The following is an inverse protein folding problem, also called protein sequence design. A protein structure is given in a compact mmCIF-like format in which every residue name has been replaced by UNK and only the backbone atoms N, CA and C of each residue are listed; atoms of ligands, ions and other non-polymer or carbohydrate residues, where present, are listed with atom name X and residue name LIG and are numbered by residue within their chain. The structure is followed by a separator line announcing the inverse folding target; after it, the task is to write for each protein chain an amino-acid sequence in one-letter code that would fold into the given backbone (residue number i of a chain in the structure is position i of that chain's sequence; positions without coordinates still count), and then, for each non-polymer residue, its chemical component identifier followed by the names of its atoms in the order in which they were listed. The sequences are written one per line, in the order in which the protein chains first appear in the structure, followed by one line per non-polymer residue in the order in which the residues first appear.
data_IF_793267421324
#
_entry.id   IF_793267421324
#
_cell.length_a   1.000
_cell.length_b   1.000
_cell.length_c   1.000
_cell.angle_alpha   90.00
_cell.angle_beta   90.00
_cell.angle_gamma   90.00
#
_symmetry.space_group_name_H-M   'P 1'
#
loop_
_entity.id
_entity.type
_entity.pdbx_description
1 polymer ?
#
# COMPACT_ATOMS: atom_id res chain seq x y z
N UNK A 1 -8.26 10.92 -26.08
CA UNK A 1 -9.32 10.32 -26.13
C UNK A 1 -8.64 9.00 -25.00
N UNK A 2 -9.50 9.16 -24.06
CA UNK A 2 -8.97 8.52 -22.55
C UNK A 2 -10.46 8.31 -22.01
N UNK A 3 -11.36 7.62 -22.80
CA UNK A 3 -12.36 7.32 -22.45
C UNK A 3 -13.00 6.14 -21.54
N UNK A 4 -12.00 5.14 -21.52
CA UNK A 4 -12.12 3.77 -20.41
C UNK A 4 -11.65 4.49 -19.33
N UNK A 5 -10.75 5.38 -18.91
CA UNK A 5 -10.36 5.76 -17.71
C UNK A 5 -11.37 6.44 -17.22
N UNK A 6 -12.24 6.78 -17.56
CA UNK A 6 -13.49 7.92 -16.99
C UNK A 6 -14.97 7.24 -16.64
N UNK A 7 -14.86 5.69 -17.68
CA UNK A 7 -16.07 4.80 -17.46
C UNK A 7 -16.09 4.51 -15.61
N UNK A 8 -17.53 4.47 -15.21
CA UNK A 8 -17.67 3.95 -14.11
C UNK A 8 -17.31 2.83 -13.77
N UNK A 9 -17.11 2.33 -12.30
CA UNK A 9 -16.69 1.09 -12.27
C UNK A 9 -17.08 0.13 -10.60
N UNK A 10 -17.94 -0.49 -10.61
CA UNK A 10 -18.11 -1.46 -9.63
C UNK A 10 -16.83 -1.71 -8.76
N UNK A 11 -16.72 -1.88 -7.17
CA UNK A 11 -15.86 -2.20 -6.53
C UNK A 11 -16.29 -3.07 -5.25
N UNK A 12 -16.81 -4.08 -5.26
CA UNK A 12 -17.36 -4.88 -4.15
C UNK A 12 -18.86 -4.09 -4.14
N UNK A 13 -19.23 -3.02 -3.81
CA UNK A 13 -20.54 -2.49 -2.99
C UNK A 13 -20.66 -1.35 -3.58
N UNK A 14 -19.18 -0.75 -3.59
CA UNK A 14 -19.16 0.78 -3.90
C UNK A 14 -19.34 0.77 -5.48
N UNK A 15 -19.79 2.30 -6.11
CA UNK A 15 -19.73 2.80 -7.73
C UNK A 15 -18.47 3.56 -7.50
N UNK A 16 -17.39 3.18 -8.20
CA UNK A 16 -16.58 4.34 -8.58
C UNK A 16 -16.55 4.90 -9.95
N UNK A 17 -16.35 6.67 -9.80
CA UNK A 17 -16.85 7.31 -10.89
C UNK A 17 -15.88 7.38 -11.77
N UNK A 18 -14.66 6.94 -11.52
CA UNK A 18 -13.35 6.37 -12.62
C UNK A 18 -12.63 5.30 -12.42
N UNK A 19 -11.84 4.89 -12.98
CA UNK A 19 -11.18 4.35 -12.94
C UNK A 19 -9.41 4.52 -13.13
N UNK A 20 -9.09 6.03 -12.46
CA UNK A 20 -8.00 6.30 -11.53
C UNK A 20 -7.69 6.23 -10.03
N UNK A 21 -6.98 5.67 -9.84
CA UNK A 21 -6.46 5.45 -8.38
C UNK A 21 -5.59 6.08 -8.02
N UNK A 22 -5.44 6.94 -6.88
CA UNK A 22 -4.24 7.36 -5.83
C UNK A 22 -3.68 6.21 -5.11
N UNK A 23 -2.51 5.54 -5.49
CA UNK A 23 -2.09 4.75 -4.62
C UNK A 23 -1.33 5.07 -3.62
N UNK A 24 -1.17 4.05 -2.86
CA UNK A 24 -0.83 4.37 -1.30
C UNK A 24 0.95 5.12 -1.30
N UNK A 25 1.01 6.03 -1.04
CA UNK A 25 2.72 6.99 -1.11
C UNK A 25 2.78 7.19 0.42
N UNK A 26 3.99 7.02 1.11
CA UNK A 26 3.98 7.63 2.61
C UNK A 26 4.54 8.72 1.98
N UNK A 27 3.81 9.78 2.99
CA UNK A 27 4.38 11.05 3.51
C UNK A 27 5.15 11.45 4.55
N UNK A 28 4.81 11.07 5.49
CA UNK A 28 5.49 10.77 6.89
C UNK A 28 4.94 12.26 7.45
N UNK A 29 4.04 12.56 7.73
CA UNK A 29 3.69 13.88 8.32
C UNK A 29 2.26 13.65 9.49
N UNK A 30 2.71 12.26 9.83
CA UNK A 30 1.92 12.29 11.23
C UNK A 30 2.31 13.04 12.30
N UNK A 31 1.15 13.10 13.33
CA UNK A 31 1.54 14.13 14.48
C UNK A 31 2.24 13.31 15.48
N UNK A 32 3.12 14.03 15.73
CA UNK A 32 4.01 13.40 17.15
C UNK A 32 3.34 14.24 18.45
N UNK A 33 3.54 13.17 19.71
CA UNK A 33 3.71 12.57 19.84
C UNK A 33 2.64 11.36 19.56
N UNK A 34 2.82 9.98 19.26
CA UNK A 34 1.41 8.83 18.50
C UNK A 34 0.96 9.02 17.57
N UNK A 35 1.71 9.77 16.63
CA UNK A 35 1.64 8.83 14.70
C UNK A 35 0.57 8.80 14.39
N UNK A 36 -0.05 10.21 15.25
CA UNK A 36 -1.74 10.55 14.65
C UNK A 36 -2.09 11.20 13.13
N UNK A 37 -2.92 10.84 12.31
CA UNK A 37 -3.28 11.32 11.19
C UNK A 37 -3.69 12.86 11.93
N UNK A 38 -3.62 13.77 10.95
CA UNK A 38 -4.14 15.37 11.35
C UNK A 38 -5.08 15.70 10.21
N UNK A 39 -5.45 17.09 10.67
CA UNK A 39 -5.48 17.81 9.83
C UNK A 39 -5.32 18.37 8.39
N UNK A 40 -3.80 18.29 8.30
CA UNK A 40 -2.85 18.71 6.58
C UNK A 40 -3.25 17.15 5.71
N UNK A 41 -3.17 16.37 6.56
CA UNK A 41 -3.29 15.19 6.03
C UNK A 41 -4.96 14.61 5.09
N UNK A 42 -5.84 15.53 6.31
CA UNK A 42 -7.47 15.49 5.90
C UNK A 42 -7.75 15.94 4.83
N UNK A 43 -6.76 17.80 4.64
CA UNK A 43 -6.41 18.17 3.79
C UNK A 43 -6.21 17.93 2.38
N UNK A 44 -5.10 16.93 2.43
CA UNK A 44 -4.28 15.99 1.45
C UNK A 44 -4.82 15.37 0.39
N UNK A 45 -5.60 14.59 1.43
CA UNK A 45 -6.45 13.52 0.76
C UNK A 45 -7.94 14.01 -0.13
N UNK A 46 -8.72 14.92 0.67
CA UNK A 46 -9.58 15.57 0.07
C UNK A 46 -9.52 16.57 -0.97
N UNK A 47 -8.82 17.36 -1.33
CA UNK A 47 -8.02 17.27 -2.30
C UNK A 47 -7.87 16.65 -3.92
N UNK A 48 -7.71 15.29 -3.22
CA UNK A 48 -7.82 14.14 -3.85
C UNK A 48 -8.60 13.37 -4.34
N UNK A 49 -10.04 13.80 -4.21
CA UNK A 49 -11.29 12.99 -3.97
C UNK A 49 -11.57 12.94 -5.37
N UNK A 50 -11.55 13.96 -6.36
CA UNK A 50 -11.61 13.08 -7.31
C UNK A 50 -11.15 11.88 -8.47
N UNK A 51 -9.90 11.61 -7.67
CA UNK A 51 -9.64 9.63 -7.76
C UNK A 51 -11.22 9.06 -7.47
N UNK A 52 -11.25 7.85 -8.46
CA UNK A 52 -12.07 6.85 -7.86
C UNK A 52 -12.06 6.22 -7.20
N UNK A 53 -10.75 5.80 -6.80
CA UNK A 53 -9.87 5.35 -5.09
C UNK A 53 -9.14 5.95 -5.35
N UNK A 54 -8.90 6.36 -3.89
CA UNK A 54 -7.95 6.73 -2.57
C UNK A 54 -7.55 5.52 -2.14
N UNK A 55 -6.31 4.93 -1.86
CA UNK A 55 -5.87 4.44 -0.92
C UNK A 55 -4.17 5.04 0.02
N UNK A 56 -4.87 5.41 1.00
CA UNK A 56 -4.39 6.30 1.83
C UNK A 56 -2.48 5.30 2.48
N UNK A 57 -1.94 6.30 2.53
CA UNK A 57 -0.40 6.07 2.81
C UNK A 57 -0.31 4.71 4.02
N UNK A 58 0.62 4.24 3.79
CA UNK A 58 1.22 2.45 4.81
C UNK A 58 0.78 3.41 6.67
N UNK A 59 -0.20 2.36 6.60
CA UNK A 59 -0.64 2.69 8.02
C UNK A 59 -0.15 1.15 9.04
N UNK A 60 0.89 2.15 10.13
CA UNK A 60 1.13 0.63 10.87
C UNK A 60 -0.07 0.12 11.68
N UNK A 61 -0.02 -1.40 11.94
CA UNK A 61 -1.38 -2.06 12.72
C UNK A 61 -1.42 -2.24 13.81
N UNK A 62 0.17 -1.83 14.39
CA UNK A 62 0.56 -1.78 15.80
C UNK A 62 2.49 -1.07 16.21
N UNK A 63 2.33 -0.85 17.43
CA UNK A 63 3.63 -0.20 17.32
C UNK A 63 5.28 -0.91 16.97
N UNK A 64 4.95 -2.25 16.98
CA UNK A 64 6.01 -3.18 15.92
C UNK A 64 6.03 -2.94 14.24
N UNK A 65 4.96 -2.26 13.59
CA UNK A 65 4.21 -2.32 12.32
C UNK A 65 5.59 -1.42 11.86
N UNK A 66 5.96 -0.37 12.97
CA UNK A 66 6.58 1.00 12.01
C UNK A 66 7.44 0.57 11.81
N UNK A 67 8.13 0.93 10.34
CA UNK A 67 9.17 1.21 9.34
C UNK A 67 9.88 2.26 9.57
N UNK A 68 9.07 3.74 9.69
CA UNK A 68 9.81 4.75 9.26
C UNK A 68 9.28 5.94 10.40
N UNK A 69 9.87 7.16 10.55
CA UNK A 69 9.52 8.30 11.51
C UNK A 69 8.59 8.76 10.83
N UNK A 70 7.07 8.98 11.62
CA UNK A 70 6.32 10.02 11.59
C UNK A 70 5.30 9.65 10.55
N UNK A 71 5.02 8.22 10.86
CA UNK A 71 3.83 7.61 9.70
C UNK A 71 3.10 7.16 10.26
N UNK A 72 1.80 7.51 9.77
CA UNK A 72 0.72 7.25 10.63
C UNK A 72 -0.04 5.66 11.33
N UNK A 73 -0.36 5.44 12.68
CA UNK A 73 -0.90 4.42 12.87
C UNK A 73 -2.26 4.06 12.98
N UNK A 74 -3.23 2.92 13.10
CA UNK A 74 -4.48 2.27 13.46
C UNK A 74 -4.72 1.95 14.51
N UNK A 75 -3.64 1.71 15.38
CA UNK A 75 -4.32 0.83 16.69
C UNK A 75 -4.78 1.70 17.78
N UNK A 76 -4.50 3.01 17.77
CA UNK A 76 -4.99 3.13 19.43
C UNK A 76 -6.52 4.59 18.88
N UNK A 77 -7.11 4.54 19.87
CA UNK A 77 -8.24 5.37 19.84
C UNK A 77 -8.26 6.95 19.28
N UNK A 78 -6.62 7.55 19.31
CA UNK A 78 -6.29 9.06 18.95
C UNK A 78 -5.83 8.78 17.38
N UNK A 79 -5.38 7.71 17.01
CA UNK A 79 -4.83 7.44 15.79
C UNK A 79 -6.54 7.28 14.52
N UNK A 80 -7.43 6.12 15.35
CA UNK A 80 -8.81 6.30 14.85
C UNK A 80 -9.54 7.35 14.48
N UNK A 81 -9.44 8.59 15.58
CA UNK A 81 -10.45 9.55 15.93
C UNK A 81 -9.41 10.62 14.88
N UNK A 82 -8.15 10.55 14.61
CA UNK A 82 -7.21 10.97 13.63
C UNK A 82 -8.00 10.83 12.10
N UNK A 83 -7.29 9.43 11.99
CA UNK A 83 -7.96 8.93 10.88
C UNK A 83 -9.77 9.05 10.31
N UNK A 84 -10.46 9.54 11.37
CA UNK A 84 -11.81 9.92 11.13
C UNK A 84 -12.20 11.39 10.68
N UNK A 85 -10.88 12.27 10.97
CA UNK A 85 -10.97 13.83 10.43
C UNK A 85 -10.81 13.50 8.52
N UNK A 86 -10.18 12.62 8.41
CA UNK A 86 -9.66 12.60 6.99
C UNK A 86 -10.85 11.43 5.80
N UNK A 87 -11.14 10.77 6.94
CA UNK A 87 -12.23 10.10 6.00
C UNK A 87 -13.42 10.88 5.75
N UNK A 88 -14.10 11.39 6.62
CA UNK A 88 -15.12 12.47 6.71
C UNK A 88 -14.43 13.61 5.55
N UNK A 89 -13.64 14.04 5.75
CA UNK A 89 -13.15 15.65 4.56
C UNK A 89 -13.70 14.80 3.05
N UNK A 90 -12.74 13.38 3.15
CA UNK A 90 -12.96 13.10 1.68
C UNK A 90 -14.08 12.56 1.28
N UNK A 91 -14.88 11.91 2.13
CA UNK A 91 -16.70 11.81 2.17
C UNK A 91 -16.98 12.69 1.55
N UNK A 92 -16.86 14.39 2.41
CA UNK A 92 -17.91 15.27 1.77
C UNK A 92 -17.37 15.81 0.52
N UNK A 93 -16.48 15.36 -0.25
CA UNK A 93 -15.88 15.22 -1.61
C UNK A 93 -16.49 14.99 -2.48
N UNK A 94 -17.02 14.15 -2.05
CA UNK A 94 -17.66 12.35 -2.66
C UNK A 94 -16.55 11.70 -2.97
N UNK A 95 -15.15 11.48 -2.85
CA UNK A 95 -14.33 10.90 -2.78
C UNK A 95 -14.45 8.92 -1.71
N UNK A 96 -14.05 8.31 -2.50
CA UNK A 96 -13.80 6.48 -1.66
C UNK A 96 -12.41 6.55 -1.31
N UNK A 97 -12.18 5.94 -0.33
CA UNK A 97 -10.80 5.83 0.64
C UNK A 97 -10.32 4.43 1.14
N UNK A 98 -9.54 3.81 0.74
CA UNK A 98 -9.70 2.68 1.61
C UNK A 98 -7.90 2.84 2.61
N UNK A 99 -7.84 1.79 3.53
CA UNK A 99 -6.56 2.20 4.28
C UNK A 99 -5.74 1.21 3.75
N UNK A 100 -3.85 1.73 3.73
CA UNK A 100 -3.29 0.39 3.65
C UNK A 100 -2.54 -0.16 4.71
N UNK A 101 -2.90 -1.33 5.30
CA UNK A 101 -2.97 -1.84 6.34
C UNK A 101 -0.94 -2.33 6.43
N UNK A 102 -0.27 -1.81 7.30
CA UNK A 102 0.90 -2.38 7.02
C UNK A 102 1.81 -2.68 8.55
N UNK A 103 2.73 -3.97 8.32
CA UNK A 103 3.59 -3.72 9.04
C UNK A 103 4.57 -4.74 8.56
N UNK A 104 5.99 -4.00 9.08
CA UNK A 104 7.33 -3.82 7.66
C UNK A 104 8.12 -4.82 8.02
N UNK A 105 8.28 -5.56 8.93
CA UNK A 105 8.52 -6.79 9.12
C UNK A 105 9.84 -6.67 9.73
N UNK A 106 11.12 -6.61 8.91
CA UNK A 106 12.87 -6.45 9.21
C UNK A 106 12.77 -5.07 8.79
N UNK A 107 12.28 -4.54 8.17
CA UNK A 107 12.43 -3.24 7.31
C UNK A 107 12.02 -1.82 9.04
N UNK A 108 12.91 -2.37 9.71
CA UNK A 108 13.21 -1.19 10.64
C UNK A 108 14.48 -0.93 11.59
N UNK A 109 14.01 -0.50 12.21
CA UNK A 109 15.09 -0.06 13.74
C UNK A 109 14.55 0.01 14.68
N UNK A 110 15.68 -0.43 15.81
CA UNK A 110 14.65 -0.73 17.14
C UNK A 110 14.37 0.51 18.16
N UNK A 111 15.09 1.90 17.21
CA UNK A 111 14.41 3.15 17.44
C UNK A 111 13.30 3.97 17.29
N UNK A 112 12.57 2.72 16.18
CA UNK A 112 11.22 3.25 15.72
C UNK A 112 10.04 2.26 16.23
N UNK A 113 10.31 1.12 17.29
CA UNK A 113 9.85 0.07 17.61
C UNK A 113 9.81 0.21 19.00
N UNK A 114 10.59 0.99 20.08
CA UNK A 114 10.21 1.13 21.19
C UNK A 114 11.59 0.38 21.82
N UNK A 115 12.57 0.14 21.14
CA UNK A 115 13.58 -0.70 21.85
C UNK A 115 13.92 -1.95 21.11
N UNK A 116 12.69 -2.71 20.46
CA UNK A 116 12.30 -4.09 20.20
C UNK A 116 13.14 -4.29 19.50
N UNK A 117 13.66 -5.69 19.40
CA UNK A 117 14.29 -6.42 18.18
C UNK A 117 13.19 -6.93 16.81
N UNK A 118 14.01 -5.87 15.43
CA UNK A 118 12.42 -6.37 14.63
C UNK A 118 11.99 -7.69 14.40
N UNK A 119 10.98 -8.33 13.88
CA UNK A 119 10.51 -9.58 13.57
C UNK A 119 10.39 -9.91 11.50
N UNK A 120 10.28 -10.44 11.91
CA UNK A 120 10.01 -11.25 10.25
C UNK A 120 10.11 -12.81 10.24
N UNK A 121 9.84 -13.18 8.74
CA UNK A 121 9.96 -14.79 8.59
C UNK A 121 10.81 -15.69 9.20
N UNK A 122 12.03 -14.87 8.79
CA UNK A 122 13.29 -15.45 8.88
C UNK A 122 14.24 -14.56 9.30
N UNK A 123 15.24 -15.17 10.56
CA UNK A 123 16.42 -14.10 10.83
C UNK A 123 17.76 -13.78 9.91
N UNK A 124 17.05 -13.07 8.70
CA UNK A 124 17.79 -12.76 7.73
C UNK A 124 17.95 -11.06 7.67
N UNK A 125 18.87 -10.38 8.20
CA UNK A 125 19.07 -8.79 7.67
C UNK A 125 18.78 -8.43 6.22
N UNK A 126 17.83 -7.46 5.81
CA UNK A 126 18.19 -7.16 4.92
C UNK A 126 19.46 -5.97 4.22
N UNK A 127 19.86 -6.41 3.23
CA UNK A 127 21.01 -5.79 2.97
C UNK A 127 21.28 -4.50 2.43
N UNK A 128 21.83 -3.39 2.61
CA UNK A 128 21.85 -1.84 1.90
C UNK A 128 20.47 -1.29 1.97
N UNK A 129 19.88 -1.84 3.35
CA UNK A 129 18.64 -1.27 3.76
C UNK A 129 18.91 -0.37 4.85
N UNK A 130 18.66 1.10 4.40
CA UNK A 130 18.43 2.00 5.63
C UNK A 130 16.85 2.67 5.68
N UNK A 131 16.19 3.29 7.34
CA UNK A 131 15.26 3.50 7.56
C UNK A 131 15.40 4.66 8.47
N UNK A 132 14.24 5.89 8.13
CA UNK A 132 14.32 7.07 8.34
C UNK A 132 14.23 6.76 10.10
N UNK A 133 14.65 7.40 11.16
CA UNK A 133 14.65 7.32 12.75
C UNK A 133 14.42 8.94 13.13
N UNK A 134 13.89 9.25 13.90
CA UNK A 134 13.78 10.14 14.42
C UNK A 134 13.21 10.20 16.46
N UNK A 135 14.98 9.68 17.08
CA UNK A 135 14.81 9.06 18.51
C UNK A 135 15.20 10.09 19.48
N UNK A 136 14.39 11.59 19.04
CA UNK A 136 14.22 12.91 19.75
C UNK A 136 16.19 13.34 19.82
N UNK A 137 16.59 12.93 19.58
CA UNK A 137 18.19 13.83 19.38
C UNK A 137 17.77 15.10 18.62
N UNK A 138 18.70 15.95 18.32
CA UNK A 138 18.70 16.77 17.44
C UNK A 138 18.70 16.80 15.90
N UNK A 139 19.33 15.18 15.59
CA UNK A 139 19.71 14.63 13.98
C UNK A 139 19.00 13.49 13.55
N UNK A 140 17.61 13.53 13.37
CA UNK A 140 17.00 12.21 12.80
C UNK A 140 17.47 12.24 11.55
N UNK A 141 17.43 11.15 11.22
CA UNK A 141 18.45 10.63 10.12
C UNK A 141 18.11 8.83 9.14
N UNK A 142 18.78 8.84 8.44
CA UNK A 142 19.06 7.37 7.87
C UNK A 142 19.92 6.58 8.45
N UNK A 143 19.36 5.41 9.30
CA UNK A 143 20.46 4.39 9.65
C UNK A 143 19.84 3.17 9.03
N UNK A 144 20.87 2.20 9.19
CA UNK A 144 20.93 0.78 8.65
C UNK A 144 19.75 -0.34 9.34
N UNK A 145 19.25 -0.75 8.86
CA UNK A 145 18.34 -2.21 9.70
C UNK A 145 18.96 -2.60 10.47
N UNK A 146 18.54 -3.59 11.25
CA UNK A 146 19.32 -4.51 12.23
C UNK A 146 18.67 -5.61 11.54
N UNK A 147 19.74 -6.76 12.12
CA UNK A 147 19.18 -8.36 12.11
C UNK A 147 17.73 -8.72 13.13
N UNK A 148 16.50 -8.75 12.14
CA UNK A 148 15.44 -9.76 12.61
C UNK A 148 15.80 -10.51 13.74
N UNK A 149 14.56 -11.20 14.83
CA UNK A 149 14.53 -12.18 14.98
C UNK A 149 13.32 -13.35 14.10
N UNK A 150 13.46 -14.27 13.93
CA UNK A 150 12.38 -15.14 13.26
C UNK A 150 11.26 -15.34 14.04
N UNK A 151 10.20 -14.73 13.69
CA UNK A 151 8.76 -15.20 14.17
C UNK A 151 8.42 -16.19 14.16
N UNK A 152 7.69 -16.96 15.87
CA UNK A 152 7.22 -18.09 16.79
C UNK A 152 6.19 -18.10 15.90
N UNK A 153 5.91 -18.63 15.99
CA UNK A 153 4.19 -19.18 15.41
C UNK A 153 3.08 -18.61 16.43
N UNK A 154 3.45 -18.88 17.78
CA UNK A 154 2.50 -17.34 18.61
C UNK A 154 2.62 -15.92 18.23
N UNK A 155 3.92 -15.66 17.43
CA UNK A 155 3.99 -14.20 17.05
C UNK A 155 3.03 -14.02 15.54
N UNK A 156 3.46 -15.13 14.89
CA UNK A 156 2.81 -15.39 13.69
C UNK A 156 1.12 -14.87 13.70
N UNK A 157 0.33 -15.81 15.09
CA UNK A 157 -0.94 -15.66 15.45
C UNK A 157 -1.21 -14.47 15.87
N UNK A 158 -0.53 -13.24 16.69
CA UNK A 158 -0.81 -12.39 17.26
C UNK A 158 -0.54 -11.27 15.92
N UNK A 159 0.11 -11.51 15.23
CA UNK A 159 0.25 -10.28 13.94
C UNK A 159 -0.91 -10.58 12.79
N UNK A 160 -1.61 -11.57 13.05
CA UNK A 160 -2.68 -11.83 12.42
C UNK A 160 -3.84 -10.99 13.11
N UNK A 161 -3.68 -11.24 14.39
CA UNK A 161 -4.95 -10.87 14.87
C UNK A 161 -4.82 -9.15 14.69
N UNK A 162 -3.59 -8.66 15.35
CA UNK A 162 -3.86 -7.02 14.60
C UNK A 162 -3.88 -6.60 13.63
N UNK A 163 -3.58 -7.54 12.53
CA UNK A 163 -4.33 -6.93 11.08
C UNK A 163 -5.74 -7.39 11.24
N UNK A 164 -6.41 -8.05 11.54
CA UNK A 164 -7.57 -8.25 12.10
C UNK A 164 -8.40 -7.51 13.18
N UNK A 165 -7.50 -6.77 13.77
CA UNK A 165 -8.58 -5.81 14.54
C UNK A 165 -7.93 -4.20 14.00
N UNK A 166 -7.09 -3.68 13.09
CA UNK A 166 -6.44 -2.88 12.15
C UNK A 166 -7.46 -2.77 11.50
N UNK A 167 -7.74 -4.28 10.89
CA UNK A 167 -9.11 -3.81 9.69
C UNK A 167 -10.35 -3.17 10.36
N UNK A 168 -11.03 -3.57 11.81
CA UNK A 168 -11.71 -3.32 12.65
C UNK A 168 -12.10 -1.85 12.94
N UNK A 169 -10.71 -1.47 13.07
CA UNK A 169 -10.43 0.24 12.88
C UNK A 169 -10.30 1.07 12.09
N UNK A 170 -9.88 0.88 10.88
CA UNK A 170 -10.02 1.36 9.55
C UNK A 170 -11.85 1.51 9.66
N UNK A 171 -12.33 0.42 9.62
CA UNK A 171 -13.99 0.78 9.59
C UNK A 171 -14.38 1.60 10.63
N UNK A 172 -14.35 1.37 11.92
CA UNK A 172 -14.68 2.81 12.82
C UNK A 172 -14.12 3.98 12.24
N UNK A 173 -13.10 3.99 11.83
CA UNK A 173 -12.02 5.60 11.34
C UNK A 173 -12.87 5.53 10.29
N UNK A 174 -13.67 5.03 9.59
CA UNK A 174 -14.74 5.54 8.05
C UNK A 174 -14.12 5.56 7.09
N UNK A 175 -13.25 4.55 7.32
CA UNK A 175 -12.15 4.08 6.14
C UNK A 175 -13.61 3.15 4.96
N UNK A 176 -13.46 3.26 3.58
CA UNK A 176 -14.53 2.25 2.47
C UNK A 176 -14.07 0.83 2.93
N UNK A 177 -13.05 0.73 2.89
CA UNK A 177 -12.40 -0.85 2.96
C UNK A 177 -11.03 -0.27 3.53
N UNK A 178 -9.99 -1.73 3.19
CA UNK A 178 -8.40 -1.10 3.77
C UNK A 178 -8.11 -2.30 2.54
N UNK A 179 -6.43 -2.35 2.56
CA UNK A 179 -5.59 -2.62 1.43
C UNK A 179 -4.84 -3.17 2.36
N UNK A 180 -4.51 -4.48 2.21
CA UNK A 180 -3.35 -5.32 2.90
C UNK A 180 -2.03 -5.32 2.16
N UNK A 181 -1.03 -4.65 2.68
CA UNK A 181 0.22 -4.29 1.56
C UNK A 181 1.10 -5.65 2.29
N UNK A 182 0.96 -6.62 0.86
CA UNK A 182 1.54 -7.49 0.93
C UNK A 182 3.14 -7.28 -0.03
N UNK A 183 3.76 -6.23 -0.17
CA UNK A 183 4.67 -5.86 -1.54
C UNK A 183 6.00 -5.00 -0.66
N UNK A 184 6.57 -5.02 -2.13
CA UNK A 184 8.04 -4.04 -1.39
C UNK A 184 8.68 -4.44 -0.23
N UNK A 185 8.49 -5.76 -0.05
CA UNK A 185 9.78 -6.38 0.81
C UNK A 185 9.09 -6.37 1.93
N UNK A 186 8.03 -5.90 2.45
CA UNK A 186 7.46 -5.70 3.86
C UNK A 186 7.22 -7.21 4.47
N UNK A 187 6.20 -6.94 5.52
CA UNK A 187 6.39 -8.20 6.50
C UNK A 187 5.62 -9.31 5.83
N UNK A 188 4.46 -9.49 5.05
CA UNK A 188 4.30 -10.27 4.52
C UNK A 188 4.58 -10.89 3.26
N UNK A 189 5.41 -9.64 2.07
CA UNK A 189 6.38 -10.11 1.20
C UNK A 189 7.02 -10.75 2.01
N UNK A 190 7.60 -11.03 2.76
CA UNK A 190 8.63 -11.50 3.56
C UNK A 190 8.73 -13.05 3.84
N UNK A 191 6.86 -13.24 4.13
CA UNK A 191 6.90 -14.75 4.06
C UNK A 191 6.75 -15.30 2.62
N UNK A 192 6.44 -15.00 1.83
CA UNK A 192 6.07 -14.26 -0.13
C UNK A 192 7.12 -14.95 -0.60
N UNK A 193 8.51 -14.16 -0.14
CA UNK A 193 9.81 -14.72 -1.01
C UNK A 193 10.96 -15.60 -0.52
N UNK A 194 11.12 -16.19 -1.52
CA UNK A 194 11.92 -17.38 -1.56
C UNK A 194 13.42 -17.13 -0.91
N UNK A 195 13.82 -15.91 -0.88
CA UNK A 195 15.24 -15.48 -0.48
C UNK A 195 15.30 -14.72 1.34
N UNK A 196 13.77 -14.03 0.98
CA UNK A 196 13.39 -13.81 2.55
C UNK A 196 12.61 -14.66 3.53
N UNK A 197 12.67 -15.83 3.04
CA UNK A 197 12.27 -16.88 3.77
C UNK A 197 13.02 -18.10 3.94
N UNK A 198 13.62 -18.42 4.91
CA UNK A 198 14.45 -20.16 4.83
C UNK A 198 13.48 -20.79 5.47
N UNK A 199 12.15 -20.24 6.19
CA UNK A 199 11.56 -21.63 7.12
C UNK A 199 11.34 -22.74 6.71
N UNK A 200 11.65 -23.57 7.63
CA UNK A 200 11.21 -25.33 7.39
C UNK A 200 10.06 -25.59 8.09
N UNK A 201 9.13 -25.03 8.73
CA UNK A 201 7.89 -25.21 8.95
C UNK A 201 7.19 -25.28 8.14
N UNK A 202 5.58 -25.21 8.19
CA UNK A 202 4.40 -24.71 7.33
C UNK A 202 4.37 -23.54 6.62
N UNK A 203 5.40 -22.38 7.22
CA UNK A 203 5.17 -21.20 6.44
C UNK A 203 6.61 -21.09 5.68
N UNK A 204 7.01 -22.18 5.26
CA UNK A 204 8.63 -22.07 4.62
C UNK A 204 8.59 -22.85 3.60
N UNK A 205 9.52 -22.98 2.40
CA UNK A 205 9.62 -24.00 1.46
C UNK A 205 8.77 -23.93 0.48
N UNK A 206 7.85 -24.60 0.23
CA UNK A 206 7.23 -24.59 -0.84
C UNK A 206 6.02 -23.51 -1.13
N UNK A 207 5.79 -22.60 -2.18
CA UNK A 207 4.62 -21.58 -3.04
C UNK A 207 3.53 -21.80 -1.82
N UNK A 208 2.89 -22.86 -1.47
CA UNK A 208 1.92 -23.25 -0.91
C UNK A 208 2.48 -23.04 0.57
N UNK A 209 3.52 -23.18 1.35
CA UNK A 209 3.38 -22.82 2.28
C UNK A 209 4.34 -20.95 2.84
N UNK A 210 4.63 -20.37 1.50
CA UNK A 210 5.54 -19.59 1.85
C UNK A 210 4.20 -18.09 1.72
N UNK A 211 2.78 -18.93 1.04
CA UNK A 211 1.43 -18.29 0.79
C UNK A 211 0.64 -18.34 1.97
N UNK A 212 0.49 -19.26 2.84
CA UNK A 212 0.03 -19.29 3.83
C UNK A 212 -0.20 -17.92 5.03
N UNK A 213 1.30 -17.08 4.93
CA UNK A 213 0.51 -16.34 5.71
C UNK A 213 -0.14 -14.87 5.44
N UNK A 214 -0.37 -15.21 4.29
CA UNK A 214 -0.84 -14.07 3.43
C UNK A 214 -2.42 -14.88 3.08
N UNK A 215 -2.82 -15.92 3.59
CA UNK A 215 -4.09 -16.54 3.59
C UNK A 215 -4.37 -16.57 4.28
N UNK A 216 -3.94 -16.37 5.58
CA UNK A 216 -4.49 -16.46 7.07
C UNK A 216 -5.21 -14.73 7.48
N UNK A 217 -3.96 -14.07 6.88
CA UNK A 217 -3.84 -12.61 7.55
C UNK A 217 -5.22 -12.36 6.54
N UNK A 218 -5.48 -12.52 5.41
CA UNK A 218 -6.58 -11.92 4.31
C UNK A 218 -7.78 -12.43 4.78
N UNK A 219 -8.12 -14.04 5.70
CA UNK A 219 -9.16 -14.65 5.98
C UNK A 219 -9.42 -13.88 7.41
N UNK A 220 -8.32 -13.69 8.28
CA UNK A 220 -8.80 -12.77 9.40
C UNK A 220 -9.82 -11.29 9.05
N UNK A 221 -8.88 -10.40 8.24
CA UNK A 221 -9.46 -9.26 8.05
C UNK A 221 -10.99 -9.37 7.21
N UNK A 222 -11.19 -10.81 6.20
CA UNK A 222 -12.33 -10.90 5.44
C UNK A 222 -13.54 -11.34 6.17
N UNK A 223 -12.65 -11.65 7.29
CA UNK A 223 -14.26 -12.05 8.56
C UNK A 223 -14.69 -11.17 9.04
N UNK A 224 -13.82 -10.59 9.33
CA UNK A 224 -13.92 -9.39 10.64
C UNK A 224 -14.84 -8.09 9.69
N UNK A 225 -14.16 -7.89 8.52
CA UNK A 225 -14.74 -6.64 7.80
C UNK A 225 -15.89 -7.35 6.50
N UNK A 226 -15.62 -7.95 6.09
CA UNK A 226 -16.57 -8.41 4.67
C UNK A 226 -15.40 -8.57 3.78
N UNK A 227 -15.64 -9.91 2.71
CA UNK A 227 -14.86 -9.96 1.27
C UNK A 227 -14.87 -8.31 0.79
N UNK A 228 -16.13 -8.08 0.53
CA UNK A 228 -15.64 -6.75 -0.55
C UNK A 228 -15.10 -4.97 0.05
N UNK A 229 -14.77 -5.03 1.10
CA UNK A 229 -13.84 -4.53 1.67
C UNK A 229 -12.17 -4.74 1.97
N UNK A 230 -11.64 -5.81 1.56
CA UNK A 230 -10.34 -5.93 1.53
C UNK A 230 -9.82 -6.33 0.47
N UNK A 231 -9.06 -5.28 -0.37
CA UNK A 231 -8.23 -5.58 -1.10
C UNK A 231 -6.36 -6.10 -0.82
N UNK A 232 -5.51 -6.18 -1.64
CA UNK A 232 -4.41 -6.67 -0.99
C UNK A 232 -3.34 -5.95 -2.53
N UNK A 233 -2.48 -5.53 -1.68
CA UNK A 233 -1.55 -4.92 -2.67
C UNK A 233 0.11 -5.94 -2.92
N UNK A 234 0.36 -6.39 -4.14
CA UNK A 234 1.08 -7.52 -4.43
C UNK A 234 2.43 -6.98 -5.03
N UNK A 235 3.73 -7.08 -5.17
CA UNK A 235 5.37 -6.45 -5.98
C UNK A 235 5.89 -7.62 -6.74
N UNK A 236 5.76 -7.88 -7.84
CA UNK A 236 6.10 -9.64 -8.26
C UNK A 236 7.71 -9.31 -8.42
N UNK A 237 7.87 -8.42 -8.87
CA UNK A 237 9.29 -7.97 -9.48
C UNK A 237 10.41 -6.95 -9.12
N UNK A 238 9.65 -7.07 -7.68
CA UNK A 238 10.59 -6.03 -6.58
C UNK A 238 11.58 -6.41 -6.15
N UNK A 239 13.14 -5.87 -6.21
CA UNK A 239 13.97 -5.97 -5.50
C UNK A 239 14.09 -4.82 -3.94
N UNK A 240 13.23 -4.70 -3.60
CA UNK A 240 13.45 -3.29 -2.95
C UNK A 240 13.17 -4.50 -1.45
N UNK A 241 14.04 -3.79 -0.55
CA UNK A 241 14.10 -4.10 0.72
C UNK A 241 14.52 -5.38 0.96
N UNK A 242 15.16 -5.69 -0.11
CA UNK A 242 15.97 -6.99 0.22
C UNK A 242 15.46 -8.27 -0.06
N UNK A 243 14.10 -8.25 -0.94
CA UNK A 243 13.38 -9.40 -1.44
C UNK A 243 13.37 -9.35 -2.43
N UNK A 244 13.57 -10.99 -3.35
CA UNK A 244 13.79 -11.32 -4.69
C UNK A 244 13.38 -12.67 -4.69
N UNK A 245 12.26 -12.63 -4.97
CA UNK A 245 11.78 -14.16 -5.65
C UNK A 245 12.40 -14.90 -6.47
N UNK A 246 12.87 -16.02 -6.58
CA UNK A 246 13.24 -17.30 -7.76
C UNK A 246 12.51 -17.59 -8.11
N UNK A 247 11.12 -17.72 -8.33
CA UNK A 247 9.81 -17.90 -9.27
C UNK A 247 8.52 -17.10 -9.43
N UNK A 248 9.35 -16.08 -9.44
CA UNK A 248 7.75 -14.88 -9.19
C UNK A 248 6.70 -15.05 -9.88
N UNK A 249 6.65 -15.39 -11.41
CA UNK A 249 5.52 -15.78 -12.22
C UNK A 249 4.50 -16.92 -11.41
N UNK A 250 5.52 -17.92 -10.83
CA UNK A 250 4.70 -18.61 -10.46
C UNK A 250 4.24 -18.83 -8.70
N UNK A 251 4.68 -18.31 -8.08
CA UNK A 251 4.58 -17.52 -7.03
C UNK A 251 2.82 -16.43 -6.73
N UNK A 252 3.33 -15.60 -7.49
CA UNK A 252 2.26 -14.07 -7.19
C UNK A 252 1.24 -15.05 -8.69
N UNK A 253 1.47 -15.95 -9.48
CA UNK A 253 -0.06 -16.86 -10.03
C UNK A 253 -0.48 -17.36 -9.16
N UNK A 254 0.13 -18.27 -7.71
CA UNK A 254 -0.11 -18.94 -6.95
C UNK A 254 -1.17 -17.94 -6.07
N UNK A 255 -0.50 -16.62 -5.68
CA UNK A 255 -1.12 -15.94 -4.65
C UNK A 255 -1.89 -15.26 -5.45
N UNK A 256 -2.24 -14.89 -6.76
CA UNK A 256 -3.90 -14.72 -7.30
C UNK A 256 -4.67 -15.62 -7.39
N UNK A 257 -4.39 -16.91 -7.51
CA UNK A 257 -5.64 -17.75 -7.19
C UNK A 257 -6.01 -18.48 -5.90
N UNK A 258 -5.04 -17.81 -5.26
CA UNK A 258 -5.35 -17.89 -3.41
C UNK A 258 -6.38 -16.60 -3.21
N UNK A 259 -6.06 -15.58 -3.38
CA UNK A 259 -6.59 -14.61 -3.31
C UNK A 259 -8.17 -14.55 -4.21
N UNK A 260 -7.54 -15.30 -5.27
CA UNK A 260 -9.57 -15.47 -5.91
C UNK A 260 -10.42 -16.26 -5.00
N UNK A 261 -10.06 -17.23 -4.64
CA UNK A 261 -10.63 -18.52 -3.68
C UNK A 261 -10.93 -17.46 -2.59
N UNK A 262 -10.24 -16.77 -2.05
CA UNK A 262 -10.66 -15.67 -0.95
C UNK A 262 -11.97 -14.49 -0.84
N UNK A 263 -11.97 -14.51 -2.41
CA UNK A 263 -12.72 -13.12 -2.76
C UNK A 263 -12.73 -12.13 -1.93
N UNK A 264 -11.52 -11.62 -2.49
CA UNK A 264 -10.84 -10.32 -2.44
C UNK A 264 -11.34 -9.52 -3.04
N UNK A 265 -11.70 -7.83 -2.98
CA UNK A 265 -12.74 -7.26 -3.45
C UNK A 265 -11.50 -6.41 -4.75
N UNK A 266 -9.99 -6.53 -4.82
CA UNK A 266 -8.99 -6.45 -5.74
C UNK A 266 -8.04 -6.89 -5.26
N UNK A 267 -6.70 -7.12 -6.59
CA UNK A 267 -5.75 -7.19 -6.34
C UNK A 267 -5.17 -6.10 -6.85
N UNK A 268 -4.44 -5.55 -6.50
CA UNK A 268 -2.88 -4.22 -6.73
C UNK A 268 -1.50 -4.78 -6.82
N UNK A 269 -0.88 -4.71 -7.91
CA UNK A 269 -0.10 -5.00 -9.02
C UNK A 269 1.08 -3.62 -8.63
N UNK A 270 1.82 -3.79 -7.87
CA UNK A 270 2.91 -2.53 -7.67
C UNK A 270 3.81 -2.90 -9.17
N UNK A 271 4.18 -2.32 -9.98
CA UNK A 271 4.97 -2.87 -10.72
C UNK A 271 6.20 -1.77 -10.49
N UNK A 272 7.61 -2.19 -10.64
CA UNK A 272 8.12 -1.17 -10.66
C UNK A 272 8.58 -0.31 -11.20
N UNK A 273 9.02 0.99 -10.62
CA UNK A 273 9.03 2.30 -11.39
C UNK A 273 10.11 3.00 -11.31
N UNK A 274 10.99 2.81 -11.01
CA UNK A 274 12.33 3.42 -10.77
C UNK A 274 12.65 2.70 -11.58
N UNK A 275 14.22 4.15 -12.62
CA UNK A 275 14.50 3.90 -13.89
C UNK A 275 15.50 2.22 -14.31
N UNK A 276 15.64 2.15 -13.27
CA UNK A 276 16.33 0.29 -13.73
C UNK A 276 15.66 -0.61 -13.45
N UNK A 277 14.50 -0.98 -13.33
CA UNK A 277 13.42 -1.75 -12.82
C UNK A 277 13.25 -2.91 -14.39
N UNK A 278 13.12 -4.14 -14.40
CA UNK A 278 12.58 -4.61 -15.65
C UNK A 278 10.76 -4.19 -15.73
N UNK A 279 10.28 -4.07 -17.08
CA UNK A 279 9.16 -4.12 -17.48
C UNK A 279 8.27 -5.77 -16.76
N UNK A 280 7.57 -5.51 -16.46
CA UNK A 280 6.51 -6.24 -15.97
C UNK A 280 5.67 -7.20 -17.68
N UNK A 281 6.12 -8.64 -17.25
CA UNK A 281 5.92 -9.43 -18.29
C UNK A 281 4.40 -9.16 -18.69
N UNK A 282 4.17 -9.39 -20.25
CA UNK A 282 3.19 -9.63 -20.75
C UNK A 282 2.23 -10.70 -20.02
N UNK A 283 3.25 -11.97 -20.36
CA UNK A 283 2.40 -13.39 -19.97
C UNK A 283 2.43 -13.20 -18.69
N UNK A 284 2.97 -12.55 -17.59
CA UNK A 284 2.47 -12.66 -16.40
C UNK A 284 1.20 -11.79 -16.16
N UNK A 285 0.49 -10.77 -16.28
CA UNK A 285 -0.55 -9.84 -16.74
C UNK A 285 -1.20 -11.05 -17.32
N UNK A 286 -1.13 -11.41 -18.24
CA UNK A 286 -2.25 -12.76 -18.54
C UNK A 286 -2.49 -13.87 -17.78
N UNK A 287 -1.61 -14.51 -17.14
CA UNK A 287 -1.70 -15.61 -16.21
C UNK A 287 -2.45 -14.94 -14.59
N UNK A 288 -2.07 -14.02 -14.42
CA UNK A 288 -2.89 -12.80 -13.41
C UNK A 288 -4.06 -12.74 -13.46
N UNK A 289 -4.49 -12.58 -14.72
CA UNK A 289 -6.21 -12.30 -15.30
C UNK A 289 -6.20 -13.40 -15.15
N UNK A 290 -5.82 -14.74 -15.58
CA UNK A 290 -6.46 -16.05 -15.65
C UNK A 290 -6.99 -16.62 -14.50
N UNK A 291 -5.76 -16.14 -13.22
CA UNK A 291 -5.88 -16.85 -11.99
C UNK A 291 -6.74 -15.93 -11.40
N UNK A 292 -6.99 -14.48 -11.73
CA UNK A 292 -8.27 -14.32 -10.82
C UNK A 292 -9.27 -13.07 -11.74
N UNK A 293 -10.40 -13.12 -10.88
CA UNK A 293 -11.70 -12.93 -11.38
C UNK A 293 -11.68 -11.39 -11.14
N UNK A 294 -12.01 -11.18 -9.80
CA UNK A 294 -12.16 -9.82 -9.58
C UNK A 294 -11.08 -8.56 -10.12
N UNK A 295 -11.34 -7.24 -9.33
CA UNK A 295 -10.63 -6.08 -9.96
C UNK A 295 -9.32 -6.17 -9.72
N UNK A 296 -8.66 -6.02 -11.17
CA UNK A 296 -7.05 -5.57 -10.93
C UNK A 296 -6.44 -4.32 -11.42
N UNK A 297 -5.86 -3.77 -10.32
CA UNK A 297 -4.87 -2.17 -10.01
C UNK A 297 -3.23 -2.23 -10.78
N UNK A 298 -3.48 -2.08 -11.92
CA UNK A 298 -1.93 -1.83 -11.63
C UNK A 298 -1.79 -0.18 -11.52
N UNK A 299 -0.58 -0.06 -10.64
CA UNK A 299 0.40 0.99 -10.56
C UNK A 299 1.96 0.71 -10.97
N UNK A 300 2.59 2.09 -11.46
CA UNK A 300 4.15 1.84 -12.24
C UNK A 300 3.97 3.11 -12.79
N UNK A 301 4.92 2.65 -14.19
CA UNK A 301 5.33 4.20 -15.32
C UNK A 301 3.64 4.24 -16.03
N UNK A 302 2.41 4.55 -15.40
CA UNK A 302 1.81 4.48 -16.56
C UNK A 302 1.55 6.10 -16.87
N UNK A 303 1.23 6.70 -18.20
CA UNK A 303 0.48 7.64 -18.37
C UNK A 303 -0.60 7.63 -18.94
N UNK A 304 -1.60 8.62 -19.22
CA UNK A 304 -2.83 8.32 -19.70
C UNK A 304 -3.25 7.17 -20.98
N UNK A 305 -2.32 7.32 -21.93
CA UNK A 305 -2.33 6.54 -23.65
C UNK A 305 -1.91 4.98 -22.77
N UNK A 306 -0.97 4.53 -21.63
CA UNK A 306 -0.38 3.39 -21.24
C UNK A 306 -1.95 2.97 -20.81
N UNK A 307 -2.53 3.51 -19.56
CA UNK A 307 -3.08 3.40 -19.07
C UNK A 307 -4.82 2.97 -19.54
N UNK A 308 -5.18 3.77 -21.19
CA UNK A 308 -5.86 3.40 -21.42
C UNK A 308 -6.30 2.35 -22.44
N UNK A 309 -4.81 1.93 -23.04
CA UNK A 309 -4.64 0.51 -23.18
C UNK A 309 -4.60 -0.52 -22.27
N UNK A 310 -3.97 -0.92 -21.30
CA UNK A 310 -4.30 -1.45 -20.25
C UNK A 310 -5.68 -1.91 -20.07
N UNK A 311 -6.18 -0.66 -19.91
CA UNK A 311 -7.57 -1.19 -19.57
C UNK A 311 -8.79 -1.76 -20.70
N UNK A 312 -8.28 -1.09 -21.93
CA UNK A 312 -9.17 -1.56 -22.97
C UNK A 312 -8.79 -2.96 -23.70
N UNK A 313 -7.62 -3.08 -22.97
CA UNK A 313 -7.33 -4.93 -23.60
C UNK A 313 -7.32 -5.61 -22.32
N UNK A 314 -8.39 -5.70 -21.57
CA UNK A 314 -9.07 -6.33 -20.41
C UNK A 314 -7.91 -7.00 -19.26
N UNK A 315 -6.59 -5.94 -19.30
CA UNK A 315 -5.80 -6.86 -18.72
C UNK A 315 -5.33 -6.07 -17.05
N UNK A 316 -5.91 -4.72 -17.15
CA UNK A 316 -6.19 -3.83 -15.98
C UNK A 316 -7.82 -3.12 -16.09
N UNK A 317 -8.27 -3.43 -14.36
CA UNK A 317 -9.72 -2.87 -14.71
C UNK A 317 -9.74 -1.40 -14.34
N UNK A 318 -8.10 -1.25 -13.34
CA UNK A 318 -8.16 0.26 -13.06
C UNK A 318 -6.33 0.70 -12.71
N UNK A 319 -6.07 1.83 -12.95
CA UNK A 319 -4.47 2.12 -12.85
C UNK A 319 -3.93 3.03 -11.63
N UNK A 320 -3.31 2.79 -11.25
CA UNK A 320 -2.76 3.50 -9.86
C UNK A 320 -1.81 4.75 -10.62
N UNK A 321 -1.67 6.05 -10.30
CA UNK A 321 -0.87 7.34 -10.49
C UNK A 321 -0.23 7.65 -9.44
N UNK A 322 1.05 7.07 -8.80
CA UNK A 322 1.46 7.52 -7.90
C UNK A 322 1.88 9.11 -7.74
N UNK A 323 3.34 8.89 -8.17
CA UNK A 323 3.77 10.28 -8.51
C UNK A 323 3.24 11.69 -9.02
N UNK A 324 2.48 11.63 -10.18
CA UNK A 324 1.94 12.52 -10.72
C UNK A 324 0.58 12.88 -9.21
N UNK A 325 -0.24 12.12 -8.62
CA UNK A 325 -0.58 12.42 -7.91
C UNK A 325 -0.29 13.37 -6.38
N UNK A 326 1.41 13.59 -6.52
CA UNK A 326 1.91 14.48 -5.65
C UNK A 326 1.87 15.49 -5.97
N UNK A 327 1.67 16.05 -6.99
CA UNK A 327 1.77 17.65 -7.37
C UNK A 327 0.77 17.81 -8.21
N UNK A 328 -0.41 17.16 -8.53
CA UNK A 328 -1.82 17.87 -9.05
C UNK A 328 -2.84 16.70 -8.54
N UNK A 329 -3.19 17.62 -7.28
CA UNK A 329 -4.47 16.89 -6.72
C UNK A 329 -5.96 16.81 -7.57
N UNK A 330 -5.79 17.56 -8.73
CA UNK A 330 -7.00 17.71 -9.25
C UNK A 330 -6.48 16.96 -11.23
N UNK A 331 -5.50 15.80 -10.52
CA UNK A 331 -4.86 14.83 -11.81
C UNK A 331 -5.83 14.55 -12.61
N UNK A 332 -7.36 13.75 -12.46
CA UNK A 332 -8.02 13.23 -13.05
C UNK A 332 -9.03 14.09 -14.11
N UNK A 333 -8.97 15.01 -13.95
CA UNK A 333 -9.51 17.15 -14.54
C UNK A 333 -8.39 16.96 -15.63
N UNK A 334 -7.26 17.08 -15.11
CA UNK A 334 -6.06 17.10 -16.05
C UNK A 334 -5.90 16.08 -17.16
N UNK A 335 -5.63 14.80 -16.92
CA UNK A 335 -5.76 13.59 -17.92
C UNK A 335 -7.15 13.73 -18.45
N UNK A 336 -8.17 14.18 -18.27
CA UNK A 336 -9.58 14.29 -18.74
C UNK A 336 -9.58 15.45 -19.98
N UNK A 337 -9.28 16.37 -19.31
CA UNK A 337 -8.79 17.54 -20.31
C UNK A 337 -7.29 18.04 -21.35
N UNK A 338 -6.60 17.02 -21.34
CA UNK A 338 -5.04 17.33 -21.33
C UNK A 338 -4.60 18.05 -20.80
N UNK A 339 -4.52 18.92 -19.70
CA UNK A 339 -3.58 19.66 -19.07
C UNK A 339 -2.34 19.39 -18.85
N UNK A 340 -1.65 20.33 -18.57
CA UNK A 340 -0.40 19.94 -18.63
C UNK A 340 -0.31 19.15 -16.70
N UNK A 341 0.90 18.50 -16.53
CA UNK A 341 0.68 17.96 -15.66
C UNK A 341 2.03 18.75 -14.52
N UNK A 342 2.04 19.06 -13.25
CA UNK A 342 2.93 19.62 -12.70
C UNK A 342 4.07 18.71 -11.93
N UNK A 343 5.62 19.06 -12.14
CA UNK A 343 6.03 17.86 -11.18
C UNK A 343 6.38 18.59 -9.65
N UNK A 344 6.37 17.34 -9.26
CA UNK A 344 6.60 17.44 -7.63
C UNK A 344 8.06 17.69 -7.09
N UNK A 345 8.26 18.41 -6.29
CA UNK A 345 9.69 18.58 -5.25
C UNK A 345 10.26 17.16 -4.62
N UNK A 346 11.12 16.66 -4.88
CA UNK A 346 10.95 15.66 -4.58
C UNK A 346 12.04 15.93 -3.46
N UNK A 347 12.50 17.28 -2.60
CA UNK A 347 12.65 17.16 -1.32
C UNK A 347 11.79 17.51 -0.40
N UNK A 348 10.60 17.07 -0.89
CA UNK A 348 9.29 17.58 0.40
C UNK A 348 8.35 16.03 0.43
N UNK A 349 8.85 15.26 -0.22
CA UNK A 349 8.27 14.18 0.01
C UNK A 349 7.87 13.43 1.09
N UNK A 350 8.81 13.44 2.46
CA UNK A 350 8.83 12.77 3.43
C UNK A 350 9.00 13.74 4.61
N UNK A 351 8.12 13.77 5.55
CA UNK A 351 8.08 14.86 6.52
C UNK A 351 8.03 16.34 6.12
N UNK A 352 8.33 16.93 7.42
CA UNK A 352 8.35 18.59 7.16
C UNK A 352 6.50 19.07 7.42
N UNK A 353 6.29 20.00 6.96
CA UNK A 353 4.53 20.40 6.98
C UNK A 353 3.88 20.98 5.73
N UNK A 354 3.12 21.92 5.08
CA UNK A 354 2.07 22.00 3.44
C UNK A 354 2.87 22.05 2.54
N UNK A 355 4.50 22.24 3.03
CA UNK A 355 4.91 22.64 1.70
C UNK A 355 5.19 21.29 0.94
N UNK A 356 4.43 21.55 -0.43
CA UNK A 356 5.20 19.92 -1.02
C UNK A 356 3.72 18.75 -0.95
N UNK A 357 3.08 18.86 0.38
CA UNK A 357 1.75 17.99 0.67
C UNK A 357 0.17 19.26 0.11
N UNK A 358 -0.06 19.93 0.58
CA UNK A 358 -0.96 20.49 0.31
C UNK A 358 -1.07 22.03 -0.55
N UNK A 359 -0.09 22.33 -0.64
CA UNK A 359 0.14 23.70 -1.41
C UNK A 359 0.50 23.75 -2.73
N UNK A 360 0.63 22.44 -3.73
CA UNK A 360 0.24 22.45 -4.99
C UNK A 360 -1.40 22.27 -5.83
N UNK A 361 -1.49 23.53 -6.34
CA UNK A 361 -2.24 24.32 -6.73
C UNK A 361 -3.37 23.64 -7.70
N UNK A 362 -4.66 23.16 -8.25
CA UNK A 362 -5.24 22.66 -8.85
C UNK A 362 -5.13 23.43 -10.16
N UNK A 363 -5.18 22.76 -11.24
CA UNK A 363 -4.87 23.55 -12.95
C UNK A 363 -6.43 24.55 -13.20
N UNK A 364 -6.04 26.27 -13.13
CA UNK A 364 -6.94 26.97 -14.09
C UNK A 364 -6.95 26.90 -15.28
N UNK A 365 -7.61 26.65 -15.96
CA UNK A 365 -7.93 26.90 -17.65
C UNK A 365 -8.30 28.86 -17.51
N UNK A 366 -6.78 29.59 -18.14
CA UNK A 366 -7.41 31.01 -17.97
C UNK A 366 -8.56 31.11 -18.97
#
# INVERSE_FOLDING_TARGET
MTDALFQPIQLGSLSLKNRIVMPPMTRSRASQPGNVANDMMATYYAQRAEAGLIVAEGTQISPMGQGYAWTPGIYSPEQIAGWKKVTDAVHEKGGVIFAQLWHVGRVTHPDNIGGEQPISSSALKAENVKVFIDNGTDEPGFVDVVEPREMTKQDIKNVIEEYRQAALNAIEAGFDGVELHAANGYLVNQFIDSEANNRTDEYGGSIENRLRFLGEVVEAMTQAIGTKRVGVRLAPFTSLNGTVDSTPVDTYTAAAALLDKLNVVYIHIAEVDWDDAPDTPHDFKTAVREAYKGTLIYAGRYNAEKAQHAIESGLADMIGFGRPFVANPDLPSRIKHGYPLAEHDPTTLFGGNEKGLVDYPAYHAG
#
